data_IF_268815074716
#
_entry.id   IF_268815074716
#
_cell.length_a   1.000
_cell.length_b   1.000
_cell.length_c   1.000
_cell.angle_alpha   90.00
_cell.angle_beta   90.00
_cell.angle_gamma   90.00
#
_symmetry.space_group_name_H-M   'P 1'
#
loop_
_entity.id
_entity.type
_entity.pdbx_description
1 polymer ?
#
# COMPACT_ATOMS: atom_id res chain seq x y z
N UNK A 1 30.10 8.53 24.41
CA UNK A 1 30.53 7.44 23.81
C UNK A 1 29.05 7.84 22.70
N UNK A 2 28.58 8.85 22.00
CA UNK A 2 26.95 9.08 21.10
C UNK A 2 27.51 7.98 20.16
N UNK A 3 26.18 6.79 20.33
CA UNK A 3 25.94 6.37 18.96
C UNK A 3 25.12 6.73 18.12
N UNK A 4 26.11 6.97 16.93
CA UNK A 4 25.04 7.91 16.06
C UNK A 4 24.21 6.78 15.53
N UNK A 5 22.65 7.17 15.65
CA UNK A 5 21.43 6.78 15.05
C UNK A 5 20.87 7.51 13.82
N UNK A 6 22.41 8.37 13.26
CA UNK A 6 22.18 8.90 12.11
C UNK A 6 21.30 8.00 11.03
N UNK A 7 19.90 7.70 11.23
CA UNK A 7 19.06 7.84 10.02
C UNK A 7 19.30 8.44 8.90
N UNK A 8 19.94 8.18 7.83
CA UNK A 8 20.28 7.93 6.36
C UNK A 8 19.23 8.41 5.78
N UNK A 9 18.58 9.94 5.59
CA UNK A 9 17.62 9.71 4.45
C UNK A 9 18.12 9.08 3.74
N UNK A 10 17.02 8.45 2.84
CA UNK A 10 15.32 7.71 3.00
C UNK A 10 14.65 7.23 4.10
N UNK A 11 15.86 7.09 4.96
CA UNK A 11 15.04 6.16 5.73
C UNK A 11 14.07 6.38 7.12
N UNK A 12 13.35 7.62 6.87
CA UNK A 12 12.26 8.33 7.45
C UNK A 12 11.38 7.36 8.25
N UNK A 13 11.40 6.43 7.57
CA UNK A 13 10.12 4.96 7.60
C UNK A 13 10.66 4.27 9.27
N UNK A 14 11.91 4.09 9.18
CA UNK A 14 12.22 3.29 10.88
C UNK A 14 12.34 4.38 11.78
N UNK A 15 12.02 5.64 11.48
CA UNK A 15 11.82 6.44 12.81
C UNK A 15 10.04 6.29 12.92
N UNK A 16 9.51 6.72 12.01
CA UNK A 16 7.93 6.44 12.31
C UNK A 16 7.45 4.74 12.80
N UNK A 17 8.68 4.14 12.47
CA UNK A 17 8.00 2.44 13.09
C UNK A 17 8.25 2.97 14.61
N UNK A 18 9.96 2.88 14.94
CA UNK A 18 10.05 3.06 16.64
C UNK A 18 9.06 4.11 17.55
N UNK A 19 9.05 5.36 16.73
CA UNK A 19 7.83 6.32 17.75
C UNK A 19 6.37 6.49 16.60
N UNK A 20 6.05 5.99 16.16
CA UNK A 20 5.09 5.87 15.28
C UNK A 20 5.56 7.30 14.65
N UNK A 21 3.54 7.65 14.29
CA UNK A 21 3.46 8.47 13.41
C UNK A 21 2.94 9.37 11.92
N UNK A 22 2.52 10.29 11.84
CA UNK A 22 1.40 10.40 10.39
C UNK A 22 3.03 10.36 9.05
N UNK A 23 2.03 9.64 8.30
CA UNK A 23 2.88 9.53 6.71
C UNK A 23 1.75 10.50 5.94
N UNK A 24 1.99 11.73 5.31
CA UNK A 24 1.68 12.73 4.90
C UNK A 24 2.35 12.79 3.16
N UNK A 25 1.73 12.81 2.50
CA UNK A 25 1.92 12.97 0.99
C UNK A 25 2.69 14.48 0.81
N UNK A 26 3.64 15.22 0.75
CA UNK A 26 4.55 16.44 0.37
C UNK A 26 3.87 17.14 -0.51
N UNK A 27 3.09 16.55 -1.41
CA UNK A 27 2.48 17.19 -2.38
C UNK A 27 0.82 17.54 -2.51
N UNK A 28 0.62 17.05 -1.16
CA UNK A 28 -1.32 16.97 -0.82
C UNK A 28 -1.54 16.03 -1.42
N UNK A 29 -1.43 14.84 -2.66
CA UNK A 29 -2.25 13.99 -3.25
C UNK A 29 -2.44 13.02 -2.15
N UNK A 30 -3.91 11.86 -2.60
CA UNK A 30 -3.89 11.06 -2.33
C UNK A 30 -2.83 10.16 -1.99
N UNK A 31 -2.76 9.55 -0.74
CA UNK A 31 -1.78 8.12 -0.76
C UNK A 31 -2.35 7.20 -1.35
N UNK A 32 -1.34 6.28 -2.50
CA UNK A 32 -1.91 5.15 -2.96
C UNK A 32 -1.13 3.83 -1.90
N UNK A 33 -2.60 3.37 -1.63
CA UNK A 33 -2.14 2.36 -1.10
C UNK A 33 -2.58 0.77 -1.86
N UNK A 34 -1.70 -0.27 -2.36
CA UNK A 34 -1.68 -1.26 -2.98
C UNK A 34 -2.49 -2.62 -2.15
N UNK A 35 -3.03 -3.08 -2.59
CA UNK A 35 -3.94 -4.23 -1.81
C UNK A 35 -3.37 -5.12 -1.69
N UNK A 36 -3.25 -6.12 -0.98
CA UNK A 36 -2.40 -7.43 -1.35
C UNK A 36 -2.75 -8.21 -2.55
N UNK A 37 -3.72 -7.91 -3.38
CA UNK A 37 -3.94 -8.95 -4.60
C UNK A 37 -2.60 -8.08 -5.82
N UNK A 38 -2.57 -6.87 -5.59
CA UNK A 38 -1.82 -6.17 -6.02
C UNK A 38 -0.17 -6.54 -6.21
N UNK A 39 -0.22 -7.13 -5.32
CA UNK A 39 1.41 -7.85 -4.64
C UNK A 39 1.12 -9.26 -5.50
N UNK A 40 2.12 -9.87 -5.89
CA UNK A 40 2.68 -11.51 -6.50
C UNK A 40 2.81 -11.98 -5.31
N UNK A 41 2.01 -13.67 -5.86
CA UNK A 41 2.26 -14.54 -4.39
C UNK A 41 3.62 -14.72 -3.95
N UNK A 42 4.28 -14.47 -4.78
CA UNK A 42 6.12 -15.41 -4.67
C UNK A 42 6.75 -13.83 -3.88
N UNK A 43 6.38 -12.85 -4.01
CA UNK A 43 6.58 -11.12 -3.48
C UNK A 43 5.90 -10.65 -2.56
N UNK A 44 5.45 -10.71 -1.43
CA UNK A 44 4.18 -9.90 -0.92
C UNK A 44 4.70 -9.05 -0.51
N UNK A 45 5.86 -8.09 -1.22
CA UNK A 45 6.46 -7.06 -0.60
C UNK A 45 6.21 -5.79 -1.49
N UNK A 46 6.38 -6.56 -3.11
CA UNK A 46 6.64 -5.70 -4.31
C UNK A 46 5.34 -5.86 -4.77
N UNK A 47 4.92 -4.47 -5.38
CA UNK A 47 3.71 -4.71 -6.25
C UNK A 47 4.03 -5.11 -7.31
N UNK A 48 2.80 -5.61 -8.74
CA UNK A 48 3.94 -5.49 -9.43
C UNK A 48 3.61 -4.77 -10.48
N UNK A 49 4.38 -4.85 -11.64
CA UNK A 49 4.53 -3.23 -12.49
C UNK A 49 2.95 -2.98 -13.10
N UNK A 50 2.47 -3.82 -13.31
CA UNK A 50 0.88 -3.45 -13.95
C UNK A 50 0.01 -3.02 -13.50
N UNK A 51 0.08 -2.86 -11.97
CA UNK A 51 -0.85 -2.46 -10.79
C UNK A 51 -0.18 -0.99 -10.49
N UNK A 52 1.01 -0.57 -10.83
CA UNK A 52 1.63 0.73 -10.71
C UNK A 52 0.38 2.09 -10.98
N UNK A 53 -0.09 2.78 -10.09
CA UNK A 53 -0.58 3.74 -10.51
C UNK A 53 -0.66 4.27 -11.59
N UNK A 54 0.22 4.58 -11.87
CA UNK A 54 0.57 5.28 -13.54
C UNK A 54 0.16 4.17 -14.36
N UNK A 55 0.04 3.34 -14.50
CA UNK A 55 -0.58 1.75 -16.08
C UNK A 55 -1.40 1.83 -15.07
N UNK A 56 -2.20 1.67 -14.12
CA UNK A 56 -3.60 1.52 -13.56
C UNK A 56 -4.43 2.73 -14.18
N UNK A 57 -4.20 3.88 -13.80
CA UNK A 57 -4.83 5.19 -14.21
C UNK A 57 -4.66 5.49 -16.15
N UNK A 58 -3.74 5.05 -16.72
CA UNK A 58 -3.79 4.84 -17.89
C UNK A 58 -5.14 3.94 -18.58
N UNK A 59 -4.81 2.86 -18.10
CA UNK A 59 -5.66 2.08 -18.35
C UNK A 59 -7.08 1.44 -17.81
N UNK A 60 -7.83 2.82 -16.86
CA UNK A 60 -8.87 2.98 -16.58
C UNK A 60 -9.68 3.52 -17.77
N UNK A 61 -11.06 2.41 -17.54
CA UNK A 61 -11.99 2.34 -18.37
C UNK A 61 -13.05 3.50 -17.57
N UNK A 62 -13.36 4.72 -18.31
CA UNK A 62 -14.40 5.84 -17.99
C UNK A 62 -15.82 5.48 -17.96
N UNK A 63 -16.53 5.54 -16.69
CA UNK A 63 -17.62 5.98 -16.39
C UNK A 63 -18.63 6.08 -17.24
N UNK A 64 -19.19 5.24 -17.66
CA UNK A 64 -20.31 5.25 -19.37
C UNK A 64 -21.41 6.55 -18.57
N UNK A 65 -21.30 7.10 -19.85
CA UNK A 65 -22.05 7.99 -20.08
C UNK A 65 -23.93 8.06 -20.46
N UNK A 66 -23.97 6.61 -20.96
CA UNK A 66 -24.96 6.11 -21.08
C UNK A 66 -26.14 6.64 -19.81
N UNK A 67 -27.54 7.31 -20.34
CA UNK A 67 -28.72 7.52 -19.87
C UNK A 67 -29.03 6.30 -18.85
N UNK A 68 -29.14 5.88 -17.83
CA UNK A 68 -30.23 5.17 -16.80
C UNK A 68 -29.45 4.85 -15.86
N UNK A 69 -29.94 4.03 -14.89
CA UNK A 69 -29.26 3.90 -13.00
C UNK A 69 -28.19 3.36 -12.87
N UNK A 70 -27.67 3.76 -11.60
CA UNK A 70 -26.28 3.91 -11.75
C UNK A 70 -25.89 2.80 -11.78
N UNK A 71 -27.01 1.21 -11.34
CA UNK A 71 -26.33 -0.23 -11.63
C UNK A 71 -26.26 -0.47 -13.21
N UNK A 72 -26.94 0.29 -14.01
CA UNK A 72 -26.85 -0.01 -15.63
C UNK A 72 -25.56 0.63 -15.92
N UNK A 73 -25.37 1.64 -15.76
CA UNK A 73 -23.71 2.36 -15.95
C UNK A 73 -22.85 1.36 -15.42
N UNK A 74 -23.14 0.36 -14.25
CA UNK A 74 -21.77 0.34 -13.55
C UNK A 74 -21.26 -0.99 -14.76
N UNK A 75 -22.81 -1.80 -15.22
CA UNK A 75 -22.61 -2.81 -15.77
C UNK A 75 -22.06 -2.62 -17.08
N UNK A 76 -22.38 -1.55 -17.15
CA UNK A 76 -21.68 -1.17 -19.10
C UNK A 76 -20.40 -1.15 -19.17
N UNK A 77 -19.80 -0.13 -18.25
CA UNK A 77 -18.77 -0.04 -17.62
C UNK A 77 -17.78 -1.08 -17.42
N UNK A 78 -18.15 -2.19 -16.35
CA UNK A 78 -17.81 -3.71 -15.91
C UNK A 78 -17.74 -4.39 -17.27
N UNK A 79 -18.49 -4.59 -18.66
CA UNK A 79 -18.64 -5.41 -19.50
C UNK A 79 -17.04 -4.63 -20.32
N UNK A 80 -17.08 -3.37 -21.05
CA UNK A 80 -15.64 -2.85 -21.06
C UNK A 80 -14.93 -3.19 -21.14
N UNK A 81 -14.75 -2.85 -19.49
CA UNK A 81 -13.41 -3.22 -18.34
C UNK A 81 -13.45 -4.77 -18.47
N UNK A 82 -13.98 -5.53 -18.50
CA UNK A 82 -14.04 -7.23 -18.83
C UNK A 82 -13.21 -7.23 -20.08
N UNK A 83 -14.00 -6.66 -21.19
CA UNK A 83 -13.50 -7.03 -22.60
C UNK A 83 -11.89 -6.92 -22.97
N UNK A 84 -11.69 -5.38 -22.34
CA UNK A 84 -10.38 -4.62 -23.00
C UNK A 84 -9.40 -5.20 -21.42
N UNK A 85 -9.40 -6.01 -20.70
CA UNK A 85 -8.79 -5.89 -19.16
C UNK A 85 -8.21 -4.90 -18.71
N UNK A 86 -9.04 -4.11 -18.96
CA UNK A 86 -8.84 -2.42 -17.77
C UNK A 86 -9.48 -2.47 -16.64
N UNK A 87 -8.98 -1.44 -15.93
CA UNK A 87 -9.71 -1.28 -14.83
C UNK A 87 -10.82 -0.27 -14.53
N UNK A 88 -11.31 -0.10 -13.53
CA UNK A 88 -12.55 0.65 -13.15
C UNK A 88 -12.22 1.81 -11.69
N UNK A 89 -12.45 3.13 -11.61
CA UNK A 89 -12.22 3.82 -10.69
C UNK A 89 -13.57 4.12 -9.97
N UNK A 90 -13.74 3.83 -9.14
CA UNK A 90 -15.11 4.20 -7.94
C UNK A 90 -14.38 4.99 -6.92
N UNK A 91 -15.50 5.52 -6.36
CA UNK A 91 -14.74 6.63 -5.54
C UNK A 91 -13.47 6.60 -5.28
N UNK A 92 -12.84 6.22 -4.12
CA UNK A 92 -11.06 6.77 -4.26
C UNK A 92 -10.12 5.39 -3.95
N UNK A 93 -11.04 4.37 -5.07
CA UNK A 93 -10.32 3.15 -5.87
C UNK A 93 -9.99 2.79 -6.89
N UNK A 94 -9.41 1.84 -7.36
CA UNK A 94 -9.46 1.29 -8.35
C UNK A 94 -9.46 -0.62 -8.34
N UNK A 95 -10.67 -0.93 -9.02
CA UNK A 95 -10.59 -2.11 -9.36
C UNK A 95 -10.80 -2.87 -10.67
N UNK A 96 -10.15 -4.24 -10.48
CA UNK A 96 -10.40 -5.27 -12.09
C UNK A 96 -11.90 -5.87 -11.86
N UNK A 97 -12.04 -6.25 -12.61
CA UNK A 97 -13.35 -7.29 -13.15
C UNK A 97 -13.02 -8.23 -13.66
N UNK A 98 -13.63 -9.39 -12.61
CA UNK A 98 -13.34 -10.72 -12.87
C UNK A 98 -14.69 -11.28 -13.30
N UNK A 99 -14.73 -12.85 -13.48
CA UNK A 99 -15.75 -13.53 -13.59
C UNK A 99 -17.20 -12.61 -14.26
N UNK A 100 -16.63 -11.96 -15.18
CA UNK A 100 -17.79 -11.26 -15.72
C UNK A 100 -19.07 -11.91 -16.80
N UNK A 101 -19.84 -12.33 -16.45
CA UNK A 101 -21.06 -12.72 -17.29
C UNK A 101 -22.51 -12.03 -17.57
N UNK A 102 -23.07 -12.40 -18.89
CA UNK A 102 -24.26 -11.31 -18.77
C UNK A 102 -24.79 -12.84 -19.61
N UNK A 103 -26.23 -12.64 -19.18
CA UNK A 103 -27.42 -13.24 -20.10
C UNK A 103 -28.74 -12.29 -20.29
N UNK A 104 -29.67 -12.48 -20.89
CA UNK A 104 -30.76 -11.82 -21.58
C UNK A 104 -31.19 -10.85 -20.51
N UNK A 105 -31.36 -11.51 -19.07
CA UNK A 105 -31.70 -10.97 -18.19
C UNK A 105 -31.11 -10.16 -16.83
N UNK A 106 -29.76 -10.50 -16.49
CA UNK A 106 -28.81 -10.18 -15.41
C UNK A 106 -27.59 -9.58 -16.18
N UNK A 107 -26.99 -9.64 -15.18
CA UNK A 107 -25.18 -9.67 -15.53
C UNK A 107 -24.46 -9.74 -14.26
N UNK A 108 -23.84 -10.41 -14.09
CA UNK A 108 -23.17 -10.65 -13.01
C UNK A 108 -21.15 -10.75 -13.01
N UNK A 109 -20.62 -10.39 -12.20
CA UNK A 109 -19.11 -9.94 -12.02
C UNK A 109 -18.70 -9.86 -11.19
N UNK A 110 -17.21 -10.06 -10.29
CA UNK A 110 -16.77 -9.78 -9.19
C UNK A 110 -15.85 -8.40 -9.42
N UNK A 111 -15.91 -7.53 -8.45
CA UNK A 111 -15.06 -6.06 -8.19
C UNK A 111 -13.68 -6.74 -7.23
N UNK A 112 -12.48 -6.93 -7.70
CA UNK A 112 -11.55 -6.79 -7.09
C UNK A 112 -10.72 -5.48 -7.15
N UNK A 113 -10.85 -5.29 -5.71
CA UNK A 113 -9.66 -3.67 -5.28
C UNK A 113 -8.39 -4.20 -5.55
N UNK A 114 -7.61 -2.86 -6.39
CA UNK A 114 -6.45 -3.47 -6.27
C UNK A 114 -5.17 -2.48 -5.56
N UNK A 115 -6.00 -1.45 -6.00
CA UNK A 115 -5.43 0.15 -5.64
C UNK A 115 -6.45 0.73 -4.45
N UNK A 116 -5.94 1.37 -3.44
CA UNK A 116 -7.19 2.69 -3.08
C UNK A 116 -6.15 3.59 -2.73
N UNK A 117 -7.12 4.84 -3.01
CA UNK A 117 -6.67 6.35 -2.65
C UNK A 117 -7.22 6.90 -1.57
N UNK A 118 -6.02 6.36 -0.21
CA UNK A 118 -6.56 6.98 1.09
C UNK A 118 -5.98 8.86 1.31
N UNK A 119 -6.93 9.18 1.65
CA UNK A 119 -6.27 10.51 2.00
C UNK A 119 -5.22 10.53 2.44
N UNK A 120 -4.26 12.32 1.91
CA UNK A 120 -3.14 12.65 2.17
C UNK A 120 -2.50 12.09 2.93
N UNK A 121 -2.77 11.63 3.94
CA UNK A 121 -2.16 10.94 5.27
C UNK A 121 -2.66 9.66 5.66
N UNK A 122 -2.07 8.74 6.38
CA UNK A 122 -2.02 7.65 7.28
C UNK A 122 -1.14 7.58 8.36
N UNK A 123 -1.71 7.37 9.78
CA UNK A 123 -1.09 7.32 11.05
C UNK A 123 -0.51 5.51 10.84
N UNK A 124 0.93 5.38 11.36
CA UNK A 124 1.41 4.64 11.60
C UNK A 124 1.70 4.27 13.51
N UNK A 125 0.99 3.48 13.59
CA UNK A 125 1.07 3.34 15.25
C UNK A 125 2.68 2.68 15.50
N UNK A 126 2.88 3.50 16.76
CA UNK A 126 4.26 3.27 17.06
C UNK A 126 4.66 1.17 17.40
N UNK A 127 5.77 0.87 16.58
CA UNK A 127 6.61 0.17 16.88
C UNK A 127 7.94 -0.02 17.14
N UNK A 128 8.05 -0.05 18.83
CA UNK A 128 9.14 0.08 19.11
C UNK A 128 10.05 -0.97 19.14
N UNK A 129 11.37 -0.76 18.42
CA UNK A 129 12.47 -2.20 18.36
C UNK A 129 13.80 -1.78 18.50
N UNK A 130 13.84 -0.41 18.46
CA UNK A 130 15.24 -0.03 18.82
C UNK A 130 16.09 0.25 20.02
N UNK A 131 14.43 1.41 20.68
CA UNK A 131 14.60 1.43 21.80
C UNK A 131 14.92 0.14 23.37
N UNK A 132 14.10 -0.88 23.01
CA UNK A 132 14.26 -2.09 23.44
C UNK A 132 16.12 -2.55 23.36
N UNK A 133 16.21 -2.73 21.90
CA UNK A 133 17.60 -3.12 22.02
C UNK A 133 18.47 -2.62 22.29
N UNK A 134 18.40 -1.38 22.19
CA UNK A 134 19.53 -0.51 22.78
C UNK A 134 19.82 -0.22 24.60
N UNK A 135 18.49 -0.58 25.24
CA UNK A 135 18.62 -0.15 26.73
C UNK A 135 19.14 -2.30 26.90
N UNK A 136 18.66 -3.09 26.27
CA UNK A 136 19.23 -4.38 26.53
C UNK A 136 20.79 -4.45 25.87
N UNK A 137 21.26 -3.35 24.94
CA UNK A 137 22.76 -3.24 24.84
C UNK A 137 23.70 -2.70 26.12
N UNK A 138 23.02 -1.84 26.36
CA UNK A 138 23.37 -0.81 27.24
C UNK A 138 23.45 -1.53 29.16
N UNK A 139 23.05 -2.78 28.94
CA UNK A 139 22.99 -3.67 30.18
C UNK A 139 24.18 -4.46 30.66
N UNK A 140 24.32 -5.04 29.07
CA UNK A 140 25.36 -5.89 28.65
C UNK A 140 27.01 -5.03 28.33
N UNK A 141 26.51 -3.73 28.09
CA UNK A 141 28.19 -3.20 27.67
C UNK A 141 28.69 -3.07 29.16
N UNK A 142 28.81 -3.25 29.76
CA UNK A 142 29.72 -2.93 31.03
C UNK A 142 30.26 -4.21 31.75
N UNK A 143 29.55 -5.48 31.37
CA UNK A 143 30.20 -7.10 31.69
C UNK A 143 30.85 -7.21 30.26
N UNK A 144 30.60 -6.85 29.19
CA UNK A 144 31.64 -7.19 27.92
C UNK A 144 32.93 -6.40 28.39
N UNK A 145 32.85 -5.18 28.76
CA UNK A 145 34.18 -4.14 29.39
C UNK A 145 35.02 -5.09 30.36
N UNK A 146 34.09 -5.43 31.08
CA UNK A 146 35.02 -6.20 32.19
C UNK A 146 35.82 -7.39 31.78
N UNK A 147 34.90 -8.18 31.45
CA UNK A 147 35.72 -9.57 30.54
C UNK A 147 36.71 -9.25 29.90
N UNK A 148 36.55 -7.71 28.72
CA UNK A 148 37.67 -7.51 28.01
C UNK A 148 38.76 -7.32 28.62
N UNK A 149 38.68 -6.38 30.11
CA UNK A 149 39.83 -5.89 30.64
C UNK A 149 40.70 -6.78 31.31
N UNK A 150 39.94 -7.95 31.77
CA UNK A 150 40.63 -9.33 32.32
C UNK A 150 41.15 -9.81 31.46
N UNK A 151 41.37 -9.69 30.43
CA UNK A 151 42.10 -10.63 29.56
C UNK A 151 43.53 -9.77 28.85
N UNK A 152 43.86 -8.49 29.59
CA UNK A 152 45.05 -7.64 29.04
C UNK A 152 45.66 -8.04 30.55
#
# INVERSE_FOLDING_TARGET
IRAYTGVLEPAGYMERQEFGGKRTNPTGANLVIPNTRARGNNNKKKVQTRYYLGVVSRNTVHWSRRSGSRKARLVATAFVAAKEKKFIRMNNAFFQVSNFRKTKKSASFRLKEILNLKHASTRTPAQPWLSPASEYAAKLTPEFYAQEMDKI
#
